data_IF_783389723615
#
_entry.id   IF_783389723615
#
_cell.length_a   1.000
_cell.length_b   1.000
_cell.length_c   1.000
_cell.angle_alpha   90.00
_cell.angle_beta   90.00
_cell.angle_gamma   90.00
#
_symmetry.space_group_name_H-M   'P 1'
#
loop_
_entity.id
_entity.type
_entity.pdbx_description
1 polymer ?
#
# COMPACT_ATOMS: atom_id res chain seq x y z
N UNK A 1 -11.47 -11.07 -0.20
CA UNK A 1 -12.19 -9.73 0.16
C UNK A 1 -11.49 -9.92 1.55
N UNK A 2 -12.19 -10.36 2.49
CA UNK A 2 -11.83 -11.00 3.57
C UNK A 2 -10.64 -11.16 3.76
N UNK A 3 -9.63 -11.67 2.96
CA UNK A 3 -8.17 -11.94 3.06
C UNK A 3 -7.74 -10.44 2.65
N UNK A 4 -8.01 -9.32 2.06
CA UNK A 4 -7.43 -8.48 1.92
C UNK A 4 -7.33 -7.03 3.15
N UNK A 5 -8.44 -7.32 3.88
CA UNK A 5 -8.57 -6.69 4.85
C UNK A 5 -8.12 -7.59 5.77
N UNK A 6 -8.06 -9.01 6.13
CA UNK A 6 -6.78 -9.56 6.87
C UNK A 6 -5.51 -9.39 6.86
N UNK A 7 -5.27 -9.28 5.69
CA UNK A 7 -3.62 -8.62 5.48
C UNK A 7 -3.49 -7.54 5.68
N UNK A 8 -3.90 -6.50 5.30
CA UNK A 8 -3.74 -5.08 6.21
C UNK A 8 -4.16 -5.41 7.83
N UNK A 9 -4.86 -6.19 8.24
CA UNK A 9 -4.95 -6.00 9.47
C UNK A 9 -3.92 -6.89 10.19
N UNK A 10 -3.35 -7.49 9.71
CA UNK A 10 -2.43 -8.75 9.74
C UNK A 10 -0.59 -7.79 10.05
N UNK A 11 -0.47 -7.08 8.73
CA UNK A 11 0.00 -6.05 8.63
C UNK A 11 0.10 -4.81 9.66
N UNK A 12 -0.40 -4.38 10.03
CA UNK A 12 -0.97 -3.52 11.34
C UNK A 12 -0.92 -4.18 13.13
N UNK A 13 -0.61 -5.59 12.54
CA UNK A 13 -0.79 -6.19 14.56
C UNK A 13 -2.18 -6.53 14.74
N UNK A 14 -3.16 -5.82 14.34
CA UNK A 14 -4.49 -6.13 14.56
C UNK A 14 -4.70 -7.38 15.05
N UNK A 15 -5.15 -7.61 16.45
CA UNK A 15 -6.27 -9.18 16.59
C UNK A 15 -7.63 -8.58 16.09
N UNK A 16 -8.28 -8.92 15.35
CA UNK A 16 -10.18 -8.37 15.24
C UNK A 16 -11.07 -9.43 15.01
N UNK A 17 -12.34 -9.68 15.63
CA UNK A 17 -13.22 -10.84 15.26
C UNK A 17 -14.36 -10.12 13.90
N UNK A 18 -13.94 -9.02 13.42
CA UNK A 18 -15.26 -8.47 13.17
C UNK A 18 -14.60 -7.90 11.48
N UNK A 19 -14.90 -9.42 10.93
CA UNK A 19 -15.15 -9.81 9.41
C UNK A 19 -15.91 -9.80 8.49
N UNK A 20 -17.40 -9.46 8.55
CA UNK A 20 -18.56 -9.65 7.95
C UNK A 20 -18.93 -8.43 7.40
N UNK A 21 -18.86 -7.31 7.74
CA UNK A 21 -19.32 -6.17 6.96
C UNK A 21 -18.46 -5.49 5.90
N UNK A 22 -17.30 -5.44 5.71
CA UNK A 22 -16.60 -4.38 4.24
C UNK A 22 -16.08 -5.30 3.04
N UNK A 23 -16.91 -7.13 2.98
CA UNK A 23 -16.72 -7.48 2.23
C UNK A 23 -17.18 -7.35 0.53
N UNK A 24 -18.05 -6.76 0.35
CA UNK A 24 -18.69 -6.02 -0.58
C UNK A 24 -18.09 -5.05 -1.35
N UNK A 25 -18.10 -4.40 -0.95
CA UNK A 25 -17.06 -2.77 -1.10
C UNK A 25 -15.92 -3.31 -1.85
N UNK A 26 -15.08 -3.90 -1.15
CA UNK A 26 -13.83 -4.49 -1.64
C UNK A 26 -13.97 -5.48 -2.50
N UNK A 27 -15.22 -5.80 -2.72
CA UNK A 27 -15.15 -6.84 -3.94
C UNK A 27 -15.15 -5.92 -5.17
N UNK A 28 -16.27 -5.08 -5.06
CA UNK A 28 -16.23 -4.28 -6.69
C UNK A 28 -14.73 -3.23 -6.93
N UNK A 29 -14.01 -2.96 -5.99
CA UNK A 29 -12.84 -2.36 -6.26
C UNK A 29 -11.80 -3.21 -6.40
N UNK A 30 -12.20 -4.66 -6.11
CA UNK A 30 -10.87 -5.97 -6.74
C UNK A 30 -11.44 -6.53 -8.21
N UNK A 31 -12.79 -6.25 -8.39
CA UNK A 31 -13.62 -6.50 -9.39
C UNK A 31 -12.71 -5.38 -10.52
N UNK A 32 -13.07 -4.21 -10.01
CA UNK A 32 -12.50 -3.06 -11.11
C UNK A 32 -11.59 -3.32 -11.83
N UNK A 33 -10.30 -3.39 -10.53
CA UNK A 33 -8.81 -3.35 -10.40
C UNK A 33 -8.42 -4.75 -11.91
N UNK A 34 -9.33 -5.96 -12.07
CA UNK A 34 -9.37 -7.19 -12.23
C UNK A 34 -9.45 -6.69 -13.79
N UNK A 35 -10.27 -5.69 -14.27
CA UNK A 35 -11.07 -5.65 -15.70
C UNK A 35 -9.88 -5.81 -16.27
N UNK A 36 -9.06 -4.88 -16.38
CA UNK A 36 -7.68 -4.41 -17.18
C UNK A 36 -6.80 -5.27 -17.60
N UNK A 37 -7.13 -6.90 -17.31
CA UNK A 37 -6.19 -7.76 -17.23
C UNK A 37 -4.96 -7.97 -15.62
N UNK A 38 -4.22 -9.09 -15.82
CA UNK A 38 -3.48 -8.95 -14.29
C UNK A 38 -3.18 -7.96 -13.63
N UNK A 39 -2.87 -7.92 -12.38
CA UNK A 39 -2.16 -6.72 -11.76
C UNK A 39 -1.30 -7.47 -10.52
N UNK A 40 -0.15 -7.01 -10.40
CA UNK A 40 0.92 -7.72 -8.99
C UNK A 40 0.58 -5.73 -8.24
N UNK A 41 0.30 -6.07 -7.17
CA UNK A 41 0.25 -4.67 -6.17
C UNK A 41 0.94 -5.35 -4.60
N UNK A 42 2.16 -4.76 -5.05
CA UNK A 42 2.89 -4.66 -3.61
C UNK A 42 2.85 -3.63 -2.66
N UNK A 43 1.92 -4.47 -1.20
CA UNK A 43 1.87 -4.32 -0.11
C UNK A 43 2.75 -3.87 1.17
N UNK A 44 3.26 -2.83 1.73
CA UNK A 44 4.68 -3.09 2.39
C UNK A 44 3.89 -2.32 3.91
N UNK A 45 4.84 -2.70 5.02
CA UNK A 45 4.50 -2.06 6.01
C UNK A 45 5.96 -2.12 7.15
N UNK A 46 5.77 -1.13 8.20
CA UNK A 46 6.98 -1.19 8.73
C UNK A 46 6.49 -1.07 10.49
N UNK A 47 5.64 -1.98 10.58
CA UNK A 47 5.38 -2.28 12.15
C UNK A 47 6.49 -3.28 12.65
N UNK A 48 6.86 -2.71 14.56
CA UNK A 48 7.71 -3.33 15.13
C UNK A 48 7.18 -4.44 15.73
N UNK A 49 6.96 -5.98 15.58
CA UNK A 49 6.78 -7.35 16.23
C UNK A 49 6.93 -8.24 14.97
N UNK A 50 6.45 -7.97 13.39
CA UNK A 50 6.23 -9.34 13.27
C UNK A 50 6.71 -9.76 11.97
N UNK A 51 6.91 -11.01 11.40
CA UNK A 51 7.23 -11.43 9.81
C UNK A 51 6.32 -11.95 9.22
N UNK A 52 5.33 -11.56 8.53
CA UNK A 52 4.63 -11.97 7.95
C UNK A 52 4.94 -11.79 6.15
N UNK A 53 4.86 -12.63 5.41
CA UNK A 53 4.58 -12.53 3.94
C UNK A 53 3.77 -13.31 2.82
N UNK A 54 2.34 -12.61 2.27
CA UNK A 54 1.29 -13.48 2.25
C UNK A 54 1.01 -13.14 1.13
N UNK A 55 1.02 -14.20 -0.18
CA UNK A 55 0.73 -13.78 -1.38
C UNK A 55 -1.23 -14.45 -1.82
N UNK A 56 -1.75 -13.48 -1.53
CA UNK A 56 -3.38 -13.52 -1.73
C UNK A 56 -3.97 -13.12 -2.87
N UNK A 57 -5.21 -13.62 -3.52
CA UNK A 57 -5.57 -13.70 -4.92
C UNK A 57 -6.65 -13.06 -4.39
N UNK A 58 -7.29 -12.04 -4.21
CA UNK A 58 -8.53 -11.57 -3.49
C UNK A 58 -9.52 -11.55 -4.97
N UNK A 59 -9.05 -11.93 -6.27
CA UNK A 59 -9.76 -11.76 -7.22
C UNK A 59 -9.07 -12.26 -8.49
N UNK A 60 -9.97 -12.57 -9.07
CA UNK A 60 -9.14 -12.73 -11.11
C UNK A 60 -8.43 -11.88 -11.11
N UNK A 61 -7.24 -12.40 -12.03
CA UNK A 61 -5.94 -11.48 -12.43
C UNK A 61 -5.86 -10.86 -11.34
N UNK A 62 -5.59 -10.14 -10.09
CA UNK A 62 -5.43 -9.39 -8.70
C UNK A 62 -4.19 -10.75 -7.97
N UNK A 63 -2.72 -10.38 -7.88
CA UNK A 63 -1.60 -11.08 -7.07
C UNK A 63 -1.48 -9.73 -5.89
N UNK A 64 -2.06 -9.39 -4.91
CA UNK A 64 -1.51 -8.93 -3.63
C UNK A 64 -0.32 -9.97 -2.97
N UNK A 65 0.68 -9.63 -2.99
CA UNK A 65 2.07 -9.25 -2.36
C UNK A 65 1.88 -8.50 -1.05
N UNK A 66 1.69 -9.06 0.10
CA UNK A 66 1.72 -8.25 1.37
C UNK A 66 3.31 -8.61 2.31
N UNK A 67 3.75 -7.74 2.70
CA UNK A 67 5.22 -7.68 3.78
C UNK A 67 4.77 -6.91 4.68
N UNK A 68 5.10 -8.00 5.99
CA UNK A 68 5.07 -7.06 7.48
C UNK A 68 6.42 -7.59 7.36
N UNK A 69 7.52 -6.83 7.63
CA UNK A 69 8.91 -6.88 8.19
C UNK A 69 9.22 -5.81 9.12
N UNK A 70 9.20 -6.58 10.34
CA UNK A 70 8.81 -5.35 11.24
C UNK A 70 10.37 -5.79 12.29
N UNK A 71 11.07 -4.46 12.35
CA UNK A 71 12.34 -4.48 13.06
C UNK A 71 13.36 -5.49 12.18
N UNK A 72 13.21 -6.31 11.51
CA UNK A 72 14.33 -6.90 10.78
C UNK A 72 14.91 -6.33 9.54
N UNK A 73 15.97 -5.42 9.63
CA UNK A 73 15.86 -4.99 8.56
C UNK A 73 16.92 -6.00 7.35
N UNK A 74 17.36 -6.60 8.23
CA UNK A 74 18.06 -7.91 6.78
C UNK A 74 17.08 -8.34 6.06
N UNK A 75 15.79 -8.58 6.45
CA UNK A 75 14.61 -9.11 5.60
C UNK A 75 14.13 -8.44 4.80
N UNK A 76 14.13 -7.18 4.67
CA UNK A 76 13.71 -6.15 3.57
C UNK A 76 14.86 -5.96 2.33
N UNK A 77 16.14 -6.35 2.76
CA UNK A 77 16.67 -7.04 1.46
C UNK A 77 16.16 -8.21 0.63
N UNK A 78 14.67 -8.73 1.09
CA UNK A 78 13.89 -9.56 0.35
C UNK A 78 13.28 -9.15 -0.49
N UNK A 79 12.85 -7.72 -0.09
CA UNK A 79 11.56 -7.06 -1.11
C UNK A 79 12.03 -6.84 -2.64
N UNK A 80 13.75 -6.60 -3.08
CA UNK A 80 13.42 -6.91 -4.12
C UNK A 80 13.44 -7.49 -5.04
N UNK A 81 13.01 -9.17 -4.44
CA UNK A 81 12.80 -10.42 -5.53
C UNK A 81 11.14 -10.32 -5.77
N UNK A 82 10.14 -8.93 -5.41
CA UNK A 82 9.03 -8.62 -5.79
C UNK A 82 8.74 -7.51 -6.38
N UNK A 83 9.99 -6.50 -6.58
CA UNK A 83 9.86 -5.60 -7.56
C UNK A 83 9.46 -5.79 -9.12
N UNK A 84 9.21 -6.69 -9.67
CA UNK A 84 9.62 -7.24 -10.94
C UNK A 84 7.59 -7.23 -11.28
N UNK A 85 7.55 -6.57 -12.18
CA UNK A 85 6.28 -6.40 -13.02
C UNK A 85 5.11 -5.99 -11.71
N UNK A 86 5.62 -5.06 -10.72
CA UNK A 86 4.21 -4.69 -10.26
C UNK A 86 3.98 -3.27 -10.60
N UNK A 87 2.65 -3.30 -10.85
CA UNK A 87 1.77 -2.34 -10.89
C UNK A 87 1.46 -1.45 -10.25
N UNK A 88 1.61 -1.27 -9.30
CA UNK A 88 1.54 -0.01 -7.79
C UNK A 88 1.65 -0.67 -6.40
N UNK A 89 2.27 0.10 -5.63
CA UNK A 89 2.77 0.20 -4.37
C UNK A 89 1.67 0.57 -3.47
N UNK A 90 1.33 -0.17 -2.08
CA UNK A 90 0.56 0.38 -1.37
C UNK A 90 1.51 0.50 0.07
N UNK A 91 2.11 1.71 0.67
CA UNK A 91 2.78 1.42 1.71
C UNK A 91 2.30 2.26 3.16
N UNK A 92 2.12 1.49 3.91
CA UNK A 92 1.61 1.32 5.35
C UNK A 92 2.40 2.00 6.07
N UNK A 93 1.78 3.01 6.61
CA UNK A 93 2.40 3.90 7.89
C UNK A 93 1.93 3.81 9.28
N UNK A 94 2.89 4.06 10.06
CA UNK A 94 1.75 3.89 11.76
C UNK A 94 1.97 5.81 11.88
N UNK A 95 0.53 6.74 11.62
CA UNK A 95 1.00 8.11 11.63
C UNK A 95 0.68 8.57 13.61
N UNK A 96 1.15 7.70 14.49
CA UNK A 96 1.55 7.79 15.55
C UNK A 96 2.38 7.85 15.95
N UNK A 97 3.70 6.78 15.31
CA UNK A 97 4.93 6.72 15.34
C UNK A 97 5.80 7.63 14.41
N UNK A 98 5.69 9.09 15.21
CA UNK A 98 6.52 10.19 14.41
C UNK A 98 7.76 10.25 14.30
N UNK A 99 8.54 9.31 15.31
CA UNK A 99 10.01 8.72 15.55
C UNK A 99 10.52 8.05 14.04
N UNK A 100 9.84 7.04 14.05
CA UNK A 100 10.18 5.75 12.81
C UNK A 100 9.57 6.50 11.33
N UNK A 101 9.31 8.04 11.03
CA UNK A 101 9.21 8.31 9.79
C UNK A 101 10.04 8.52 8.44
N UNK A 102 11.24 8.95 9.61
CA UNK A 102 12.43 8.80 9.08
C UNK A 102 12.48 7.54 8.15
N UNK A 103 12.97 6.63 9.17
CA UNK A 103 13.32 5.05 8.65
C UNK A 103 11.84 4.84 7.61
N UNK A 104 11.07 5.20 7.40
CA UNK A 104 9.56 5.29 6.45
C UNK A 104 9.41 5.32 5.42
N UNK A 105 10.44 6.83 5.18
CA UNK A 105 11.02 7.90 4.25
C UNK A 105 12.43 7.17 3.39
N UNK A 106 13.45 6.84 4.09
CA UNK A 106 14.40 6.06 3.76
C UNK A 106 14.47 4.51 2.69
N UNK A 107 13.16 3.92 3.22
CA UNK A 107 12.68 2.77 2.95
C UNK A 107 12.18 2.82 1.28
N UNK A 108 11.23 3.76 1.87
CA UNK A 108 10.20 4.30 -0.01
C UNK A 108 11.53 4.96 -0.69
N UNK A 109 12.28 5.85 -0.55
CA UNK A 109 13.18 6.59 -1.36
C UNK A 109 13.94 4.91 -1.79
N UNK A 110 14.70 4.27 -1.00
CA UNK A 110 15.22 2.69 -1.81
C UNK A 110 14.71 2.09 -2.36
N UNK A 111 12.87 1.98 -2.14
CA UNK A 111 12.03 0.85 -3.18
C UNK A 111 12.00 2.08 -4.86
N UNK A 112 11.86 3.39 -4.52
CA UNK A 112 12.08 3.43 -6.08
C UNK A 112 13.32 4.31 -6.57
N UNK A 113 14.55 3.79 -5.99
CA UNK A 113 15.83 3.69 -6.33
C UNK A 113 15.95 2.30 -7.89
N UNK A 114 14.69 1.76 -7.31
CA UNK A 114 14.76 0.10 -8.21
C UNK A 114 14.50 0.28 -9.74
N UNK A 115 15.05 -0.06 -10.87
CA UNK A 115 14.57 0.57 -12.03
C UNK A 115 12.58 -0.14 -11.95
N UNK A 116 12.67 -0.95 -11.71
CA UNK A 116 11.44 -2.06 -12.08
C UNK A 116 9.88 -1.43 -10.87
N UNK A 117 10.71 -0.01 -10.15
CA UNK A 117 9.95 0.63 -9.18
C UNK A 117 9.09 1.91 -9.54
N UNK A 118 10.54 2.54 -10.64
CA UNK A 118 10.54 3.98 -10.85
C UNK A 118 8.88 4.64 -11.19
N UNK A 119 8.41 3.89 -11.93
CA UNK A 119 7.11 4.45 -12.53
C UNK A 119 5.95 3.97 -11.84
N UNK A 120 6.01 2.76 -11.04
CA UNK A 120 4.94 2.30 -9.88
C UNK A 120 3.93 3.74 -9.13
N UNK A 121 2.83 3.74 -9.50
CA UNK A 121 2.26 4.06 -8.21
C UNK A 121 1.90 3.82 -6.91
N UNK A 122 1.99 5.04 -6.16
CA UNK A 122 2.05 4.61 -4.66
C UNK A 122 0.96 5.20 -4.09
N UNK A 123 0.84 4.32 -3.17
CA UNK A 123 -0.47 4.77 -2.12
C UNK A 123 -0.21 4.64 -0.65
N UNK A 124 0.17 5.77 -0.19
CA UNK A 124 0.59 5.66 1.04
C UNK A 124 -0.79 5.42 2.04
N UNK A 125 -1.08 4.63 3.03
CA UNK A 125 -1.74 4.51 3.90
C UNK A 125 -1.28 5.47 5.12
N UNK A 126 -2.34 6.19 5.33
CA UNK A 126 -1.90 6.85 6.95
C UNK A 126 -2.75 6.18 7.75
N UNK A 127 -2.05 5.33 8.91
CA UNK A 127 -2.86 4.55 9.46
C UNK A 127 -3.19 4.91 10.65
N UNK A 128 -3.92 4.04 12.02
CA UNK A 128 -3.84 4.88 13.07
C UNK A 128 -4.51 5.96 13.49
N UNK A 129 -5.60 6.25 12.54
CA UNK A 129 -6.14 7.58 12.50
C UNK A 129 -7.25 7.73 13.74
N UNK A 130 -7.50 6.76 14.39
CA UNK A 130 -8.34 6.83 15.97
C UNK A 130 -7.88 6.93 16.64
N UNK A 131 -6.54 7.28 16.53
CA UNK A 131 -5.54 8.41 17.61
C UNK A 131 -5.79 9.59 17.37
N UNK A 132 -5.60 10.63 18.52
CA UNK A 132 -5.80 12.34 18.56
C UNK A 132 -4.52 12.35 18.04
N UNK A 133 -3.50 12.03 18.38
CA UNK A 133 -1.89 12.21 18.33
C UNK A 133 -1.77 12.03 16.97
N UNK A 134 -2.49 11.53 16.15
CA UNK A 134 -2.03 10.56 14.57
C UNK A 134 -1.56 11.93 13.91
N UNK A 135 -0.81 11.99 12.65
CA UNK A 135 -0.44 12.97 12.03
C UNK A 135 -1.45 12.78 10.44
N UNK A 136 -1.66 14.16 10.13
CA UNK A 136 -2.51 14.27 9.32
C UNK A 136 -1.67 13.86 7.60
N UNK A 137 -2.91 13.55 6.82
CA UNK A 137 -2.50 12.92 6.04
C UNK A 137 -1.70 13.95 4.81
N UNK A 138 -1.40 15.30 4.92
CA UNK A 138 -0.36 16.67 4.63
C UNK A 138 0.72 16.22 5.32
N UNK A 139 0.49 16.06 6.62
CA UNK A 139 1.92 16.22 7.29
C UNK A 139 3.07 14.50 6.69
N UNK A 140 2.21 13.42 6.29
CA UNK A 140 2.74 12.46 6.36
C UNK A 140 3.37 12.88 4.78
N UNK A 141 2.68 13.07 3.91
CA UNK A 141 3.18 13.61 2.93
C UNK A 141 4.25 14.18 2.99
N UNK A 142 4.32 15.17 3.65
CA UNK A 142 5.96 16.35 4.37
C UNK A 142 6.98 15.22 4.69
N UNK A 143 6.63 14.54 5.67
CA UNK A 143 7.64 13.90 6.35
C UNK A 143 8.10 12.29 5.50
N UNK A 144 7.21 11.93 4.27
CA UNK A 144 8.27 11.03 2.91
C UNK A 144 8.69 11.84 1.99
N UNK A 145 8.50 12.81 2.16
CA UNK A 145 9.29 14.07 1.25
C UNK A 145 8.54 13.52 -0.11
N UNK A 146 7.09 13.33 -0.04
CA UNK A 146 6.36 13.01 -1.52
C UNK A 146 5.70 14.44 -1.96
N UNK A 147 5.60 15.43 -1.31
CA UNK A 147 5.63 16.92 -2.15
C UNK A 147 6.92 17.76 -2.95
N UNK A 148 7.93 16.75 -3.27
CA UNK A 148 9.12 17.02 -3.94
C UNK A 148 8.89 15.68 -5.23
N UNK A 149 7.77 14.84 -5.28
CA UNK A 149 7.48 13.61 -6.19
C UNK A 149 6.51 14.72 -7.55
N UNK A 150 6.56 14.24 -9.02
CA UNK A 150 5.91 14.31 -9.78
C UNK A 150 4.57 14.19 -9.41
N UNK A 151 3.53 15.19 -9.70
CA UNK A 151 2.03 14.89 -9.68
C UNK A 151 1.56 13.70 -10.05
N UNK A 152 0.44 13.45 -9.22
CA UNK A 152 -0.45 12.35 -9.58
C UNK A 152 0.52 11.01 -9.49
N UNK A 153 1.99 10.79 -9.04
CA UNK A 153 2.48 9.66 -8.75
C UNK A 153 2.32 9.00 -7.81
N UNK A 154 1.82 9.79 -6.50
CA UNK A 154 0.80 9.35 -5.39
C UNK A 154 -0.11 10.09 -4.76
N UNK A 155 -0.80 9.01 -3.55
CA UNK A 155 -1.73 9.79 -3.12
C UNK A 155 -1.68 9.18 -1.45
N UNK A 156 -2.31 9.95 -0.63
CA UNK A 156 -1.95 9.30 0.88
C UNK A 156 -3.60 9.13 1.25
N UNK A 157 -3.76 8.31 1.80
CA UNK A 157 -5.18 8.19 2.61
C UNK A 157 -5.43 7.85 3.93
N UNK A 158 -5.93 8.49 5.04
CA UNK A 158 -6.44 7.91 6.55
C UNK A 158 -7.23 6.90 6.52
N UNK A 159 -6.26 6.48 7.21
CA UNK A 159 -7.52 4.82 7.47
C UNK A 159 -6.90 4.42 9.30
N UNK A 160 -7.89 3.41 9.22
CA UNK A 160 -7.87 2.75 10.70
C UNK A 160 -8.23 1.30 10.32
N UNK A 161 -7.12 0.75 10.87
CA UNK A 161 -7.37 -0.71 10.12
C UNK A 161 -8.05 -1.15 11.44
N UNK A 162 -8.69 -1.09 12.61
CA UNK A 162 -9.45 -1.52 13.39
C UNK A 162 -11.15 -1.69 13.17
N UNK A 163 -11.39 -0.80 12.25
CA UNK A 163 -12.32 0.01 11.63
C UNK A 163 -12.50 -0.70 9.97
N UNK A 164 -11.53 -0.65 9.29
CA UNK A 164 -11.33 -0.92 8.46
C UNK A 164 -11.26 0.32 6.65
N UNK A 165 -11.40 1.51 7.70
CA UNK A 165 -11.59 2.87 7.26
C UNK A 165 -10.48 3.05 6.12
N UNK A 166 -10.97 4.16 5.53
CA UNK A 166 -9.36 4.60 4.09
C UNK A 166 -9.44 3.11 3.27
N UNK A 167 -9.47 1.82 3.27
CA UNK A 167 -8.92 0.75 3.02
C UNK A 167 -9.96 0.77 1.70
N UNK A 168 -11.05 1.03 1.28
CA UNK A 168 -11.53 1.06 0.06
C UNK A 168 -10.93 2.13 -0.69
N UNK A 169 -10.60 3.27 -0.12
CA UNK A 169 -10.57 4.28 -1.23
C UNK A 169 -9.20 4.06 -1.81
N UNK A 170 -8.18 3.90 -0.04
CA UNK A 170 -6.82 3.66 -1.23
C UNK A 170 -6.62 2.65 -2.02
N UNK A 171 -7.52 1.42 -2.15
CA UNK A 171 -7.26 0.64 -3.37
C UNK A 171 -8.27 0.92 -4.24
N UNK A 172 -9.27 2.03 -4.07
CA UNK A 172 -9.95 2.59 -5.44
C UNK A 172 -9.28 3.43 -6.05
N UNK A 173 -8.27 4.44 -5.17
CA UNK A 173 -7.22 5.26 -5.66
C UNK A 173 -5.92 4.61 -6.26
N UNK A 174 -5.59 3.59 -6.00
CA UNK A 174 -4.17 2.65 -6.49
C UNK A 174 -5.10 2.30 -7.65
N UNK A 175 -6.05 1.81 -8.20
CA UNK A 175 -6.70 1.17 -9.11
C UNK A 175 -7.00 2.51 -10.06
N UNK A 176 -7.05 3.61 -10.27
CA UNK A 176 -7.16 5.01 -10.93
C UNK A 176 -5.58 4.93 -11.64
N UNK A 177 -4.92 5.22 -10.53
CA UNK A 177 -3.65 5.84 -11.01
C UNK A 177 -2.94 4.60 -12.02
N UNK A 178 -3.25 3.31 -11.26
CA UNK A 178 -2.34 2.03 -12.51
C UNK A 178 -3.01 2.17 -13.90
N UNK A 179 -4.49 2.57 -13.59
CA UNK A 179 -5.16 2.87 -15.01
C UNK A 179 -4.52 3.38 -16.37
N UNK A 180 -4.81 4.98 -15.68
CA UNK A 180 -3.69 6.48 -15.50
C UNK A 180 -2.37 5.96 -16.28
N UNK A 181 -1.87 5.13 -15.27
CA UNK A 181 -0.13 4.88 -15.83
C UNK A 181 0.32 3.96 -17.29
N UNK A 182 -0.80 3.12 -17.10
CA UNK A 182 -1.11 2.26 -18.13
C UNK A 182 -1.55 3.10 -19.67
N UNK A 183 -2.50 3.65 -19.28
CA UNK A 183 -2.90 4.37 -20.53
C UNK A 183 -1.89 5.48 -21.20
N UNK A 184 -0.76 6.26 -20.66
CA UNK A 184 0.20 7.02 -20.42
C UNK A 184 1.46 5.98 -21.54
N UNK A 185 1.60 5.00 -20.52
CA UNK A 185 2.55 4.35 -21.34
C UNK A 185 2.67 3.65 -22.83
N UNK A 186 1.13 3.57 -22.86
CA UNK A 186 0.53 3.09 -24.49
C UNK A 186 0.72 4.11 -25.36
N UNK A 187 0.49 4.93 -24.91
CA UNK A 187 0.58 6.12 -25.61
C UNK A 187 1.79 7.00 -26.04
N UNK A 188 2.41 6.86 -25.06
CA UNK A 188 4.32 7.56 -25.47
C UNK A 188 4.89 6.51 -26.53
N UNK A 189 4.21 5.22 -26.22
CA UNK A 189 5.49 3.58 -27.05
C UNK A 189 4.25 3.73 -28.55
N UNK A 190 3.90 4.29 -29.26
CA UNK A 190 3.14 4.53 -30.39
C UNK A 190 3.49 5.81 -31.00
#
# INVERSE_FOLDING_TARGET
MQSVQKAFENLCSVRSNQVKRMGRMMSKVMKKLSADGPKRILMLGLDNAGFNVETISPARNITLTVWDVGGQDHLRTLWHHYFDNVDGLVFVVDSTDKKRLHLAKAELEGIYQHDSMKNAPLVVISNKQDHSEALESSEIAEKLNLLSWPENTYYVVPACALTGDGLTEAFTMLAKMIRKQKKHNFLSSN
#
